data_IF_929171951820
#
_entry.id   IF_929171951820
#
_cell.length_a   1.000
_cell.length_b   1.000
_cell.length_c   1.000
_cell.angle_alpha   90.00
_cell.angle_beta   90.00
_cell.angle_gamma   90.00
#
_symmetry.space_group_name_H-M   'P 1'
#
loop_
_entity.id
_entity.type
_entity.pdbx_description
1 polymer ?
#
# COMPACT_ATOMS: atom_id res chain seq x y z
N UNK A 1 -8.32 -1.73 -20.50
CA UNK A 1 -6.70 -0.89 -19.65
C UNK A 1 -6.91 0.19 -18.54
N UNK A 2 -7.76 0.75 -18.53
CA UNK A 2 -8.43 1.53 -18.02
C UNK A 2 -8.45 1.16 -16.65
N UNK A 3 -9.01 0.20 -15.83
CA UNK A 3 -9.34 -0.54 -15.20
C UNK A 3 -8.33 -0.95 -14.23
N UNK A 4 -6.77 -2.02 -15.17
CA UNK A 4 -5.90 -2.17 -14.42
C UNK A 4 -4.63 -0.64 -13.84
N UNK A 5 -4.86 0.56 -14.44
CA UNK A 5 -3.72 1.83 -14.23
C UNK A 5 -4.96 1.77 -13.14
N UNK A 6 -5.57 1.91 -13.10
CA UNK A 6 -6.84 2.64 -11.87
C UNK A 6 -6.41 2.04 -10.40
N UNK A 7 -6.30 0.60 -10.59
CA UNK A 7 -6.24 -0.28 -9.39
C UNK A 7 -4.99 -0.14 -8.93
N UNK A 8 -3.82 0.40 -9.92
CA UNK A 8 -2.55 0.07 -9.26
C UNK A 8 -2.55 1.79 -8.75
N UNK A 9 -3.11 2.75 -9.07
CA UNK A 9 -3.37 3.84 -8.83
C UNK A 9 -3.65 3.74 -7.44
N UNK A 10 -4.77 3.24 -6.88
CA UNK A 10 -5.74 2.85 -6.07
C UNK A 10 -4.78 2.44 -4.59
N UNK A 11 -3.94 1.67 -5.60
CA UNK A 11 -3.10 0.55 -4.55
C UNK A 11 -1.81 1.67 -3.78
N UNK A 12 -1.22 2.78 -4.15
CA UNK A 12 -0.66 3.52 -4.56
C UNK A 12 -1.48 4.81 -3.78
N UNK A 13 -2.21 4.91 -3.95
CA UNK A 13 -2.79 5.60 -2.65
C UNK A 13 -2.77 5.33 -1.29
N UNK A 14 -3.80 3.73 -1.08
CA UNK A 14 -4.00 3.47 -0.01
C UNK A 14 -2.42 3.24 0.99
N UNK A 15 -1.49 2.87 -0.05
CA UNK A 15 0.01 3.00 0.61
C UNK A 15 0.83 4.15 1.42
N UNK A 16 0.15 5.59 0.68
CA UNK A 16 0.31 6.60 0.95
C UNK A 16 -0.65 6.90 1.95
N UNK A 17 -1.71 6.21 2.40
CA UNK A 17 -2.82 6.73 3.78
C UNK A 17 -1.99 6.31 4.56
N UNK A 18 -1.81 4.59 4.70
CA UNK A 18 -1.28 3.80 5.63
C UNK A 18 -0.05 4.36 5.93
N UNK A 19 0.82 5.28 5.34
CA UNK A 19 2.17 5.43 5.96
C UNK A 19 1.68 6.80 6.55
N UNK A 20 0.95 7.44 6.57
CA UNK A 20 0.69 8.73 7.23
C UNK A 20 0.01 8.31 8.50
N UNK A 21 -1.16 7.47 7.88
CA UNK A 21 -1.91 6.97 9.62
C UNK A 21 -0.85 6.13 10.85
N UNK A 22 -0.04 5.21 9.77
CA UNK A 22 0.94 4.65 11.10
C UNK A 22 1.85 5.40 11.67
N UNK A 23 2.51 6.44 10.85
CA UNK A 23 2.79 7.65 12.01
C UNK A 23 2.37 8.24 12.93
N UNK A 24 0.76 8.54 12.97
CA UNK A 24 0.03 9.29 13.55
C UNK A 24 -0.33 7.91 14.84
N UNK A 25 -0.48 7.03 14.27
CA UNK A 25 -0.88 5.67 15.66
C UNK A 25 0.54 5.31 16.16
N UNK A 26 1.41 5.32 15.61
CA UNK A 26 3.04 5.49 16.32
C UNK A 26 3.28 6.46 17.21
N UNK A 27 2.72 7.56 17.43
CA UNK A 27 2.96 8.91 18.19
C UNK A 27 2.35 8.59 19.11
N UNK A 28 0.88 8.03 18.90
CA UNK A 28 -0.46 7.46 20.07
C UNK A 28 0.30 6.44 20.66
N UNK A 29 1.08 5.27 20.27
CA UNK A 29 1.56 4.77 21.25
C UNK A 29 2.92 4.50 21.83
N UNK A 30 3.28 5.77 21.86
CA UNK A 30 4.36 5.97 22.73
C UNK A 30 5.64 5.71 21.21
N UNK A 31 5.35 5.83 20.43
CA UNK A 31 6.72 5.49 19.72
C UNK A 31 6.78 4.27 19.33
N UNK A 32 5.86 3.37 18.81
CA UNK A 32 6.18 1.91 18.36
C UNK A 32 7.06 1.89 17.04
N UNK A 33 7.76 1.06 17.25
CA UNK A 33 8.79 0.79 16.23
C UNK A 33 8.31 -0.05 14.95
N UNK A 34 6.95 -1.07 15.30
CA UNK A 34 6.45 -1.62 14.41
C UNK A 34 5.51 -0.68 13.31
N UNK A 35 4.99 0.05 13.70
CA UNK A 35 4.42 0.86 13.33
C UNK A 35 5.10 1.76 12.01
N UNK A 36 6.71 2.08 13.06
CA UNK A 36 7.08 3.23 11.86
C UNK A 36 7.78 2.17 11.33
N UNK A 37 8.50 0.70 11.08
CA UNK A 37 8.23 -0.02 10.58
C UNK A 37 7.62 -0.36 9.00
N UNK A 38 6.37 -0.45 9.68
CA UNK A 38 5.18 -0.14 8.74
C UNK A 38 5.17 0.48 7.88
N UNK A 39 4.93 1.97 8.24
CA UNK A 39 5.50 3.14 7.76
C UNK A 39 6.01 2.95 6.83
N UNK A 40 7.51 2.72 6.75
CA UNK A 40 8.32 2.48 6.17
C UNK A 40 8.40 1.79 4.64
N UNK A 41 8.28 0.32 5.49
CA UNK A 41 7.70 -0.67 4.28
C UNK A 41 6.67 -0.09 3.49
N UNK A 42 5.14 0.63 3.35
CA UNK A 42 4.05 1.26 3.29
C UNK A 42 4.67 2.20 1.49
N UNK A 43 5.51 3.38 2.38
CA UNK A 43 6.28 4.34 1.77
C UNK A 43 6.88 3.44 0.82
N UNK A 44 7.93 2.72 0.78
CA UNK A 44 8.75 2.03 -0.22
C UNK A 44 8.27 1.02 -1.01
N UNK A 45 7.30 0.78 -0.58
CA UNK A 45 6.18 -0.19 -1.96
C UNK A 45 5.35 1.23 -2.70
N UNK A 46 5.36 2.12 -1.93
CA UNK A 46 4.14 3.25 -3.28
C UNK A 46 5.10 3.84 -4.15
N UNK A 47 6.65 4.30 -3.24
CA UNK A 47 7.10 4.63 -4.41
C UNK A 47 7.83 3.41 -5.61
N UNK A 48 7.95 2.59 -5.11
CA UNK A 48 8.84 1.55 -6.22
C UNK A 48 7.43 1.51 -7.63
N UNK A 49 6.09 1.17 -6.37
CA UNK A 49 5.03 0.65 -7.59
C UNK A 49 4.85 2.21 -8.42
N UNK A 50 4.89 3.13 -7.65
CA UNK A 50 5.14 5.03 -8.74
C UNK A 50 5.70 4.79 -9.89
N UNK A 51 7.26 4.70 -9.63
CA UNK A 51 8.44 4.65 -10.30
C UNK A 51 7.71 3.90 -11.68
N UNK A 52 7.26 2.15 -11.50
CA UNK A 52 7.23 1.70 -12.22
C UNK A 52 5.63 2.15 -12.86
N UNK A 53 4.77 2.62 -12.33
CA UNK A 53 3.53 3.19 -13.05
C UNK A 53 3.87 4.19 -14.10
N UNK A 54 4.82 5.08 -13.89
CA UNK A 54 5.10 5.92 -14.81
C UNK A 54 5.95 5.69 -16.05
N UNK A 55 6.67 4.56 -15.82
CA UNK A 55 7.23 3.94 -17.35
C UNK A 55 6.37 3.42 -17.98
N UNK A 56 5.49 2.93 -17.79
CA UNK A 56 3.98 2.36 -18.74
C UNK A 56 3.08 2.92 -18.39
N UNK A 57 2.99 3.85 -17.63
CA UNK A 57 1.53 5.05 -18.09
C UNK A 57 2.22 6.69 -18.03
N UNK A 58 1.25 7.13 -18.12
CA UNK A 58 1.64 8.92 -17.75
C UNK A 58 1.84 9.44 -16.34
N UNK A 59 2.10 10.33 -16.22
CA UNK A 59 2.14 11.25 -14.72
C UNK A 59 0.86 11.01 -14.10
N UNK A 60 0.54 10.31 -13.29
CA UNK A 60 -0.99 10.20 -12.06
C UNK A 60 -0.80 11.45 -11.52
N UNK A 61 -2.90 12.35 -11.57
CA UNK A 61 -2.69 13.20 -10.51
C UNK A 61 -3.23 12.28 -9.21
N UNK A 62 -2.45 12.31 -8.05
CA UNK A 62 -2.76 11.04 -7.04
C UNK A 62 -3.46 12.38 -5.89
N UNK A 63 -4.85 12.35 -6.21
CA UNK A 63 -5.43 12.89 -5.09
C UNK A 63 -6.08 11.87 -3.42
N UNK A 64 -5.84 12.22 -2.63
CA UNK A 64 -6.08 11.37 -1.43
C UNK A 64 -6.71 12.22 -0.38
N UNK A 65 -7.91 11.91 -0.20
CA UNK A 65 -8.14 12.11 1.21
C UNK A 65 -8.11 11.20 2.53
N UNK A 66 -7.77 12.08 3.66
CA UNK A 66 -7.37 11.47 4.89
C UNK A 66 -8.20 11.32 5.60
N UNK A 67 -9.45 10.47 6.17
CA UNK A 67 -10.21 10.53 7.40
C UNK A 67 -9.39 9.87 8.38
N UNK A 68 -9.03 10.48 9.73
CA UNK A 68 -7.94 10.24 10.78
C UNK A 68 -8.97 9.14 11.36
N UNK A 69 -10.12 8.74 11.09
CA UNK A 69 -10.77 7.77 11.94
C UNK A 69 -10.73 6.60 10.87
N UNK A 70 -9.91 6.56 9.88
CA UNK A 70 -9.92 5.15 8.59
C UNK A 70 -9.39 4.15 9.52
N UNK A 71 -9.67 3.22 9.28
CA UNK A 71 -9.27 1.73 9.92
C UNK A 71 -8.11 1.08 9.12
N UNK A 72 -6.66 1.87 10.08
CA UNK A 72 -5.53 1.00 8.79
C UNK A 72 -5.87 -0.44 8.45
N UNK A 73 -6.19 -1.18 9.38
CA UNK A 73 -6.16 -2.62 9.05
C UNK A 73 -7.36 -3.02 7.98
N UNK A 74 -8.47 -2.18 8.24
CA UNK A 74 -9.15 -2.41 6.91
C UNK A 74 -8.75 -1.80 5.44
N UNK A 75 -7.75 -0.75 5.65
CA UNK A 75 -7.17 -0.48 3.89
C UNK A 75 -6.90 -1.21 3.70
N UNK A 76 -5.01 -1.56 4.82
CA UNK A 76 -4.07 -2.57 4.59
C UNK A 76 -5.41 -3.94 3.83
N UNK A 77 -5.93 -4.59 4.55
CA UNK A 77 -6.75 -5.55 3.70
C UNK A 77 -7.93 -5.34 2.48
N UNK A 78 -8.18 -4.12 2.45
CA UNK A 78 -8.03 -3.65 0.70
C UNK A 78 -7.13 -3.69 0.12
N UNK A 79 -6.35 -3.12 0.48
CA UNK A 79 -4.37 -3.06 -0.35
C UNK A 79 -4.57 -4.72 -1.01
N UNK A 80 -4.61 -5.45 0.13
CA UNK A 80 -4.14 -6.98 -0.15
C UNK A 80 -5.02 -7.65 -1.30
N UNK A 81 -6.02 -7.14 -1.03
CA UNK A 81 -7.81 -8.13 -2.20
C UNK A 81 -6.96 -7.78 -3.64
N UNK A 82 -6.32 -6.11 -3.46
CA UNK A 82 -6.24 -5.66 -5.05
C UNK A 82 -4.79 -6.04 -5.67
N UNK A 83 -3.98 -5.90 -4.72
CA UNK A 83 -2.98 -6.85 -5.35
C UNK A 83 -2.63 -8.05 -5.74
N UNK A 84 -3.71 -8.85 -5.10
CA UNK A 84 -3.77 -10.17 -4.93
C UNK A 84 -4.60 -10.43 -6.51
N UNK A 85 -5.46 -9.51 -7.05
CA UNK A 85 -6.36 -9.29 -8.03
C UNK A 85 -5.49 -8.76 -9.51
N UNK A 86 -4.47 -8.21 -8.92
CA UNK A 86 -3.58 -7.68 -9.89
C UNK A 86 -2.88 -8.23 -10.37
N UNK A 87 -1.95 -9.01 -9.28
CA UNK A 87 -1.34 -10.20 -9.76
C UNK A 87 -1.28 -11.12 -10.95
N UNK A 88 -2.89 -11.19 -10.87
CA UNK A 88 -2.95 -12.18 -11.18
C UNK A 88 -3.47 -11.72 -13.08
N UNK A 89 -3.63 -10.58 -13.14
CA UNK A 89 -4.42 -9.92 -14.73
C UNK A 89 -2.97 -9.12 -15.08
N UNK A 90 -2.06 -8.49 -14.15
CA UNK A 90 -0.87 -8.38 -15.22
C UNK A 90 0.12 -9.10 -15.70
N UNK A 91 -0.44 -9.28 -17.11
CA UNK A 91 0.38 -10.61 -17.34
C UNK A 91 2.08 -9.81 -17.99
N UNK A 92 2.31 -9.36 -18.94
CA UNK A 92 3.50 -9.50 -19.58
C UNK A 92 4.31 -8.01 -18.73
N UNK A 93 3.99 -7.29 -18.05
CA UNK A 93 4.23 -6.15 -17.45
C UNK A 93 5.17 -7.02 -16.09
N UNK A 94 6.27 -7.35 -16.24
CA UNK A 94 7.03 -8.44 -15.65
C UNK A 94 7.67 -7.21 -13.93
N UNK A 95 7.77 -5.42 -14.48
CA UNK A 95 7.74 -4.35 -13.76
C UNK A 95 7.04 -4.51 -12.45
N UNK A 96 6.15 -4.07 -12.83
CA UNK A 96 4.60 -3.80 -12.06
C UNK A 96 4.78 -4.92 -11.21
N UNK A 97 4.34 -6.00 -11.98
CA UNK A 97 4.07 -7.51 -11.34
C UNK A 97 5.43 -8.13 -9.92
N UNK A 98 6.63 -7.95 -10.50
CA UNK A 98 7.35 -8.31 -9.32
C UNK A 98 7.18 -7.13 -7.98
N UNK A 99 6.89 -5.78 -8.48
CA UNK A 99 7.46 -4.65 -7.28
C UNK A 99 5.89 -5.37 -6.64
N UNK A 100 4.55 -5.57 -7.14
CA UNK A 100 3.20 -6.00 -6.80
C UNK A 100 3.58 -7.38 -5.79
N UNK A 101 4.53 -8.24 -6.20
CA UNK A 101 4.53 -9.35 -5.32
C UNK A 101 5.02 -9.00 -3.96
N UNK A 102 6.37 -8.33 -3.87
CA UNK A 102 7.15 -7.65 -3.10
C UNK A 102 6.19 -6.92 -2.17
N UNK A 103 5.53 -6.16 -2.64
CA UNK A 103 4.24 -5.27 -1.71
C UNK A 103 3.27 -6.26 -0.79
N UNK A 104 2.81 -7.21 -1.69
CA UNK A 104 2.26 -8.06 -1.56
C UNK A 104 2.41 -9.17 -0.13
N UNK A 105 3.64 -9.59 -0.25
CA UNK A 105 4.55 -10.28 1.14
C UNK A 105 4.21 -9.74 2.05
N UNK A 106 4.80 -8.35 1.84
CA UNK A 106 4.90 -7.37 2.98
C UNK A 106 3.77 -6.99 3.81
N UNK A 107 2.69 -6.81 2.94
CA UNK A 107 1.43 -5.88 3.38
C UNK A 107 0.84 -7.44 4.39
N UNK A 108 0.77 -8.55 3.67
CA UNK A 108 0.50 -10.25 4.47
C UNK A 108 1.15 -9.67 6.13
N UNK A 109 2.18 -10.02 5.92
CA UNK A 109 3.37 -9.61 6.68
C UNK A 109 2.61 -9.18 7.72
N UNK A 110 2.72 -7.51 7.99
CA UNK A 110 2.59 -6.47 8.82
C UNK A 110 0.79 -6.90 8.82
N UNK A 111 -0.24 -7.18 8.51
CA UNK A 111 -1.58 -7.88 8.43
C UNK A 111 -1.07 -8.15 9.39
N UNK A 112 -0.45 -9.48 9.65
CA UNK A 112 -0.72 -10.13 10.76
C UNK A 112 -0.46 -9.72 12.11
N UNK A 113 0.82 -8.98 12.38
CA UNK A 113 1.27 -8.24 13.11
C UNK A 113 0.18 -6.99 13.94
N UNK A 114 -0.25 -6.28 12.66
CA UNK A 114 -0.98 -4.80 12.89
C UNK A 114 -2.43 -5.81 13.95
N UNK A 115 -2.88 -6.71 13.53
CA UNK A 115 -3.62 -7.56 13.92
C UNK A 115 -4.04 -8.20 15.50
N UNK A 116 -3.02 -8.24 15.72
CA UNK A 116 -2.10 -8.52 17.36
C UNK A 116 -1.82 -7.32 17.89
N UNK A 117 -1.65 -5.61 17.70
CA UNK A 117 -1.12 -5.00 18.55
C UNK A 117 -2.53 -4.00 18.44
N UNK A 118 -3.65 -4.25 17.49
CA UNK A 118 -4.81 -2.76 17.15
C UNK A 118 -6.18 -3.90 17.82
N UNK A 119 -5.87 -5.08 18.53
CA UNK A 119 -6.82 -5.89 18.80
C UNK A 119 -6.85 -6.11 20.30
#
# INVERSE_FOLDING_TARGET
>A
MDSLKEHILKIISNKIKMTILAKFLSIEQYNSDILNDFSDVQRKGANNLYEKYIVYYEKPTIKFDMDSNGDILDILKETIELEKAIVKKIGTNFGIRQSLIHTLSDDEKFHYHLKKLLK
#
